data_IF_359517143239
#
_entry.id   IF_359517143239
#
_cell.length_a   1.000
_cell.length_b   1.000
_cell.length_c   1.000
_cell.angle_alpha   90.00
_cell.angle_beta   90.00
_cell.angle_gamma   90.00
#
_symmetry.space_group_name_H-M   'P 1'
#
loop_
_entity.id
_entity.type
_entity.pdbx_description
1 polymer ?
#
# COMPACT_ATOMS: atom_id res chain seq x y z
N UNK A 1 69.53 33.27 -21.03
CA UNK A 1 68.49 33.36 -19.77
C UNK A 1 67.04 32.73 -19.71
N UNK A 2 67.13 33.31 -21.14
CA UNK A 2 65.11 32.73 -21.36
C UNK A 2 64.71 31.63 -21.45
N UNK A 3 65.83 30.49 -21.26
CA UNK A 3 65.73 28.83 -21.27
C UNK A 3 65.27 28.08 -19.86
N UNK A 4 65.92 29.23 -18.63
CA UNK A 4 66.23 28.53 -17.23
C UNK A 4 64.28 28.87 -16.75
N UNK A 5 64.56 30.17 -17.17
CA UNK A 5 62.59 30.47 -16.70
C UNK A 5 61.36 29.15 -17.54
N UNK A 6 61.63 28.92 -18.41
CA UNK A 6 60.84 28.02 -19.01
C UNK A 6 60.82 26.45 -18.34
N UNK A 7 62.10 26.05 -17.95
CA UNK A 7 62.79 24.82 -17.42
C UNK A 7 61.62 24.69 -16.04
N UNK A 8 62.29 26.02 -15.27
CA UNK A 8 61.48 25.96 -13.87
C UNK A 8 59.62 25.99 -13.71
N UNK A 9 59.39 26.64 -15.16
CA UNK A 9 57.93 26.39 -14.83
C UNK A 9 57.64 24.96 -15.02
N UNK A 10 58.13 24.61 -16.15
CA UNK A 10 57.69 22.97 -16.57
C UNK A 10 58.11 22.25 -15.27
N UNK A 11 59.36 22.39 -14.27
CA UNK A 11 59.53 21.17 -13.19
C UNK A 11 58.47 21.95 -12.08
N UNK A 12 58.40 23.27 -11.99
CA UNK A 12 56.99 23.46 -11.78
C UNK A 12 55.71 23.05 -11.32
N UNK A 13 55.71 22.93 -12.97
CA UNK A 13 54.19 22.01 -13.01
C UNK A 13 54.11 20.91 -13.29
N UNK A 14 55.27 20.13 -13.46
CA UNK A 14 55.50 18.52 -12.85
C UNK A 14 55.05 18.14 -10.97
N UNK A 15 55.80 19.15 -10.78
CA UNK A 15 55.78 19.07 -9.12
C UNK A 15 53.91 18.99 -8.82
N UNK A 16 53.17 20.05 -9.26
CA UNK A 16 52.44 20.41 -9.17
C UNK A 16 51.17 18.97 -9.26
N UNK A 17 51.48 18.65 -10.63
CA UNK A 17 50.77 17.07 -10.81
C UNK A 17 51.00 15.95 -10.30
N UNK A 18 52.51 16.09 -9.84
CA UNK A 18 52.88 14.55 -9.04
C UNK A 18 51.89 14.71 -7.71
N UNK A 19 52.28 16.24 -6.67
CA UNK A 19 51.32 16.37 -5.67
C UNK A 19 49.92 15.94 -5.79
N UNK A 20 49.37 16.36 -6.77
CA UNK A 20 47.90 16.29 -7.24
C UNK A 20 47.99 14.47 -7.37
N UNK A 21 48.52 13.95 -7.97
CA UNK A 21 48.30 12.66 -7.84
C UNK A 21 48.53 11.71 -6.83
N UNK A 22 49.62 12.30 -5.89
CA UNK A 22 49.54 11.94 -4.71
C UNK A 22 48.63 12.08 -3.95
N UNK A 23 48.23 13.28 -3.85
CA UNK A 23 46.24 13.23 -2.98
C UNK A 23 45.75 12.64 -3.17
N UNK A 24 45.61 12.46 -4.32
CA UNK A 24 44.45 11.65 -4.88
C UNK A 24 44.61 9.99 -4.14
N UNK A 25 45.66 9.56 -4.55
CA UNK A 25 46.47 8.01 -4.25
C UNK A 25 46.35 8.20 -2.26
N UNK A 26 46.95 9.23 -1.59
CA UNK A 26 46.30 9.19 0.01
C UNK A 26 45.12 9.15 -0.49
N UNK A 27 44.13 10.04 -0.85
CA UNK A 27 42.39 10.07 -0.55
C UNK A 27 41.85 8.71 -0.89
N UNK A 28 42.44 8.07 -1.96
CA UNK A 28 41.91 6.75 -2.12
C UNK A 28 42.67 5.61 -1.21
N UNK A 29 43.73 5.52 -0.96
CA UNK A 29 44.03 4.70 0.48
C UNK A 29 43.55 4.66 1.45
N UNK A 30 42.83 6.19 2.05
CA UNK A 30 41.92 6.54 3.16
C UNK A 30 40.96 5.94 2.93
N UNK A 31 40.10 5.95 1.81
CA UNK A 31 38.86 5.76 1.55
C UNK A 31 38.81 4.12 1.74
N UNK A 32 39.27 3.43 0.85
CA UNK A 32 39.43 2.10 0.77
C UNK A 32 39.97 1.09 2.40
N UNK A 33 40.94 1.83 3.19
CA UNK A 33 41.68 0.90 4.15
C UNK A 33 40.82 2.16 5.12
N UNK A 34 40.41 2.80 5.16
CA UNK A 34 39.25 3.30 6.37
C UNK A 34 38.15 2.39 6.70
N UNK A 35 38.52 1.14 7.80
CA UNK A 35 37.75 0.25 8.11
C UNK A 35 36.95 1.15 9.01
N UNK A 36 35.91 2.07 8.86
CA UNK A 36 34.56 2.44 9.31
C UNK A 36 33.37 1.77 9.25
N UNK A 37 33.32 0.70 10.48
CA UNK A 37 32.49 -0.05 10.90
C UNK A 37 31.20 0.78 11.10
N UNK A 38 29.71 -0.12 10.79
CA UNK A 38 28.76 1.04 11.52
C UNK A 38 27.84 0.39 12.68
N UNK A 39 28.46 1.61 13.73
CA UNK A 39 28.05 1.00 15.09
C UNK A 39 26.84 1.42 15.58
N UNK A 40 26.26 2.15 14.58
CA UNK A 40 24.49 2.43 15.30
C UNK A 40 23.96 2.40 14.18
N UNK A 41 22.77 1.17 14.45
CA UNK A 41 21.85 0.99 13.59
C UNK A 41 20.16 2.27 14.25
N UNK A 42 19.89 2.77 12.96
CA UNK A 42 18.74 3.30 13.76
C UNK A 42 17.46 2.99 12.56
N UNK A 43 16.44 2.29 13.26
CA UNK A 43 15.44 1.77 12.50
C UNK A 43 14.33 2.58 12.98
N UNK A 44 13.63 3.19 12.12
CA UNK A 44 12.53 4.23 12.34
C UNK A 44 11.53 3.81 11.70
N UNK A 45 10.00 3.86 12.21
CA UNK A 45 8.99 3.39 11.22
C UNK A 45 7.68 3.25 12.69
N UNK A 46 6.89 3.19 12.42
CA UNK A 46 5.75 2.98 12.90
C UNK A 46 5.06 1.51 12.16
N UNK A 47 5.40 0.17 12.29
CA UNK A 47 4.96 -1.16 12.20
C UNK A 47 4.31 -2.15 13.44
N UNK A 48 3.42 -2.24 12.77
CA UNK A 48 2.27 -3.06 13.83
C UNK A 48 2.57 -5.05 13.70
N UNK A 49 2.43 -5.62 12.13
CA UNK A 49 2.60 -6.73 11.16
C UNK A 49 4.07 -7.08 11.30
N UNK A 50 4.95 -6.39 11.12
CA UNK A 50 6.58 -6.80 10.89
C UNK A 50 7.28 -7.29 12.18
N UNK A 51 7.87 -8.52 12.52
CA UNK A 51 8.16 -8.66 13.72
C UNK A 51 9.65 -8.26 13.81
N UNK A 52 10.22 -7.25 14.91
CA UNK A 52 11.66 -7.14 14.93
C UNK A 52 12.65 -8.20 14.93
N UNK A 53 12.15 -9.20 15.05
CA UNK A 53 12.98 -10.74 14.84
C UNK A 53 13.55 -10.67 13.05
N UNK A 54 12.46 -10.45 12.07
CA UNK A 54 12.65 -10.23 10.69
C UNK A 54 13.61 -9.32 10.77
N UNK A 55 13.18 -7.95 11.20
CA UNK A 55 14.27 -6.98 10.61
C UNK A 55 15.48 -6.94 11.04
N UNK A 56 15.73 -7.88 12.25
CA UNK A 56 16.90 -7.85 12.61
C UNK A 56 17.91 -9.31 12.09
N UNK A 57 17.25 -9.87 11.41
CA UNK A 57 17.83 -10.68 10.35
C UNK A 57 18.07 -10.47 9.61
N UNK A 58 17.04 -9.53 8.84
CA UNK A 58 17.87 -8.71 7.60
C UNK A 58 18.90 -7.75 7.37
N UNK A 59 18.84 -7.07 8.74
CA UNK A 59 19.75 -5.99 9.32
C UNK A 59 21.31 -7.12 9.69
N UNK A 60 21.03 -7.76 9.98
CA UNK A 60 22.74 -9.02 10.70
C UNK A 60 22.90 -9.68 8.99
N UNK A 61 22.29 -10.27 7.88
CA UNK A 61 22.63 -10.62 6.75
C UNK A 61 23.28 -9.12 5.78
N UNK A 62 22.81 -8.55 5.45
CA UNK A 62 22.52 -7.76 4.85
C UNK A 62 23.76 -6.09 5.02
N UNK A 63 23.35 -5.70 6.26
CA UNK A 63 23.83 -4.23 6.56
C UNK A 63 25.30 -4.69 7.38
N UNK A 64 26.14 -5.61 6.86
CA UNK A 64 27.39 -5.39 6.93
C UNK A 64 28.37 -5.16 6.08
N UNK A 65 29.47 -4.69 6.77
CA UNK A 65 31.02 -3.94 6.13
C UNK A 65 30.91 -2.37 6.96
N UNK A 66 31.32 -2.19 5.86
CA UNK A 66 32.09 -0.75 6.17
C UNK A 66 30.57 0.24 5.60
N UNK A 67 30.62 1.49 6.42
CA UNK A 67 29.99 2.68 6.10
C UNK A 67 30.14 2.65 4.44
N UNK A 68 30.99 2.83 3.84
CA UNK A 68 31.30 3.21 2.42
C UNK A 68 30.76 1.86 1.37
N UNK A 69 31.20 0.73 2.13
CA UNK A 69 30.66 -0.08 1.33
C UNK A 69 29.56 -0.73 1.20
N UNK A 70 29.23 -0.35 2.06
CA UNK A 70 27.45 -1.17 2.60
C UNK A 70 26.51 -1.28 1.06
N UNK A 71 26.47 -2.42 0.45
CA UNK A 71 25.03 -2.03 -0.76
C UNK A 71 23.98 -2.01 -0.14
N UNK A 72 23.50 -0.26 0.07
CA UNK A 72 22.03 -0.16 0.31
C UNK A 72 21.16 -0.67 -0.62
N UNK A 73 21.56 -0.85 -2.01
CA UNK A 73 20.36 -1.38 -2.70
C UNK A 73 19.90 -2.55 -2.33
N UNK A 74 20.87 -3.74 -2.23
CA UNK A 74 20.33 -5.08 -1.57
C UNK A 74 20.07 -5.08 -0.05
N UNK A 75 20.77 -4.17 0.53
CA UNK A 75 19.56 -4.09 2.05
C UNK A 75 18.17 -3.39 1.83
N UNK A 76 18.11 -2.78 1.27
CA UNK A 76 16.54 -1.95 0.74
C UNK A 76 16.17 -3.34 0.19
N UNK A 77 16.56 -3.64 -1.09
CA UNK A 77 15.82 -5.52 -1.81
C UNK A 77 15.08 -5.84 -0.88
N UNK A 78 16.13 -7.10 -0.11
CA UNK A 78 16.21 -7.76 1.37
C UNK A 78 14.57 -7.42 1.91
N UNK A 79 14.66 -6.38 2.28
CA UNK A 79 13.42 -5.34 3.18
C UNK A 79 12.10 -5.40 2.75
N UNK A 80 12.44 -5.24 1.42
CA UNK A 80 11.03 -5.25 0.44
C UNK A 80 10.61 -6.56 0.35
N UNK A 81 11.11 -7.30 0.45
CA UNK A 81 10.60 -8.62 0.37
C UNK A 81 10.25 -9.48 1.98
N UNK A 82 10.06 -8.76 2.83
CA UNK A 82 8.76 -8.29 3.51
C UNK A 82 7.30 -8.40 3.13
N UNK A 83 6.28 -9.39 3.58
CA UNK A 83 4.99 -8.96 2.68
C UNK A 83 4.44 -7.77 3.25
N UNK A 84 4.65 -7.26 4.49
CA UNK A 84 4.06 -6.11 5.58
C UNK A 84 5.03 -4.43 4.76
N UNK A 85 6.24 -4.95 4.41
CA UNK A 85 7.00 -3.82 4.19
C UNK A 85 6.36 -3.05 2.52
N UNK A 86 5.97 -1.83 2.94
CA UNK A 86 5.71 -1.22 1.56
C UNK A 86 6.93 -0.37 0.99
N UNK A 87 7.84 0.75 1.70
CA UNK A 87 8.61 0.76 1.30
C UNK A 87 9.57 1.02 2.56
N UNK A 88 11.10 1.09 2.01
CA UNK A 88 12.48 1.03 2.66
C UNK A 88 13.03 2.46 2.75
N UNK A 89 13.46 3.30 2.98
CA UNK A 89 14.94 3.66 2.95
C UNK A 89 15.79 4.47 3.93
N UNK A 90 16.91 3.53 3.29
CA UNK A 90 18.42 3.39 3.86
C UNK A 90 18.99 4.74 3.73
N UNK A 91 19.61 5.88 4.87
CA UNK A 91 20.78 6.16 4.38
C UNK A 91 21.69 6.36 5.44
N UNK A 92 22.76 7.04 4.71
CA UNK A 92 23.80 6.42 5.96
C UNK A 92 23.74 8.15 6.45
N UNK A 93 24.37 8.02 7.81
CA UNK A 93 24.29 9.30 8.92
C UNK A 93 25.88 9.41 8.95
N UNK A 94 26.73 10.16 8.66
CA UNK A 94 28.05 10.51 9.35
C UNK A 94 28.22 10.68 10.40
N UNK A 95 29.07 9.84 11.35
CA UNK A 95 30.29 9.63 10.55
C UNK A 95 30.37 8.04 10.54
N UNK A 96 29.06 7.10 11.50
CA UNK A 96 29.33 5.64 11.49
C UNK A 96 28.02 4.73 11.78
N UNK A 97 26.82 5.87 11.67
CA UNK A 97 25.58 5.55 11.77
C UNK A 97 24.50 5.30 10.05
N UNK A 98 23.71 4.39 10.21
CA UNK A 98 23.03 4.09 9.00
C UNK A 98 21.46 3.95 10.08
N UNK A 99 20.71 4.91 9.38
CA UNK A 99 19.14 4.87 9.37
C UNK A 99 18.11 4.05 8.06
N UNK A 100 17.04 3.28 9.05
CA UNK A 100 16.51 2.57 8.16
C UNK A 100 15.07 3.26 8.50
N UNK A 101 14.33 3.65 7.43
CA UNK A 101 13.11 4.07 7.51
C UNK A 101 12.18 2.70 7.26
N UNK A 102 11.39 2.31 7.49
CA UNK A 102 10.05 1.44 7.08
C UNK A 102 8.86 2.03 7.30
N UNK A 103 8.33 1.86 6.11
CA UNK A 103 6.92 2.22 5.70
C UNK A 103 6.32 1.00 5.83
N UNK A 104 5.27 0.42 6.48
CA UNK A 104 4.56 -0.52 6.55
C UNK A 104 3.36 -0.31 5.49
N UNK A 105 2.33 -1.48 4.95
CA UNK A 105 1.18 -1.53 4.29
C UNK A 105 0.23 -0.97 5.36
N UNK A 106 -1.06 -0.20 5.37
CA UNK A 106 -1.85 -0.13 5.60
C UNK A 106 -3.21 -1.05 5.09
N UNK A 107 -3.50 -1.67 5.87
CA UNK A 107 -4.38 -2.19 4.69
C UNK A 107 -6.30 -1.83 5.14
N UNK A 108 -6.83 -1.57 4.03
CA UNK A 108 -7.94 -1.30 4.22
C UNK A 108 -9.51 -1.81 2.98
N UNK A 109 -8.53 -2.99 2.66
CA UNK A 109 -9.71 -4.13 1.94
C UNK A 109 -9.00 -5.06 1.54
N UNK A 110 -9.97 -6.15 1.73
CA UNK A 110 -9.25 -7.78 1.35
C UNK A 110 -9.40 -7.39 -0.90
N UNK A 111 -8.30 -7.91 -1.43
CA UNK A 111 -8.71 -8.09 -2.40
C UNK A 111 -9.22 -9.79 -2.85
N UNK A 112 -10.71 -9.98 -3.83
CA UNK A 112 -10.96 -10.88 -4.07
C UNK A 112 -10.19 -12.54 -4.45
N UNK A 113 -9.45 -13.04 -3.75
CA UNK A 113 -8.59 -14.39 -3.86
C UNK A 113 -7.20 -14.29 -4.49
N UNK A 114 -6.83 -12.72 -3.73
CA UNK A 114 -5.34 -12.31 -4.07
C UNK A 114 -4.45 -11.82 -2.76
N UNK A 115 -5.29 -11.27 -2.14
CA UNK A 115 -4.56 -10.54 -0.47
C UNK A 115 -5.28 -9.27 -0.41
N UNK A 116 -4.56 -8.79 -0.05
CA UNK A 116 -5.04 -7.07 1.27
C UNK A 116 -4.51 -5.84 0.23
N UNK A 117 -5.64 -4.78 0.26
CA UNK A 117 -5.18 -3.53 -0.82
C UNK A 117 -5.01 -2.33 0.70
N UNK A 118 -3.81 -1.81 0.30
CA UNK A 118 -3.59 -0.51 1.47
C UNK A 118 -4.01 0.57 0.86
N UNK A 119 -4.11 1.65 2.00
CA UNK A 119 -4.25 3.03 1.44
C UNK A 119 -4.04 3.76 0.57
N UNK A 120 -3.18 3.58 -0.28
CA UNK A 120 -2.40 3.95 -1.20
C UNK A 120 -3.24 2.90 -2.66
N UNK A 121 -3.72 2.41 -2.59
CA UNK A 121 -4.26 1.30 -3.58
C UNK A 121 -3.38 0.20 -4.06
N UNK A 122 -2.40 -0.03 -3.46
CA UNK A 122 -1.43 -1.03 -3.94
C UNK A 122 -2.11 -2.52 -3.31
N UNK A 123 -1.99 -3.61 -4.64
CA UNK A 123 -2.32 -4.76 -4.00
C UNK A 123 -0.94 -5.75 -3.07
N UNK A 124 -1.17 -6.37 -2.01
CA UNK A 124 0.10 -6.91 -1.36
C UNK A 124 -0.39 -8.24 -1.13
N UNK A 125 0.49 -8.74 -0.95
CA UNK A 125 0.19 -10.31 -0.74
C UNK A 125 0.51 -10.31 1.24
N UNK A 126 -0.51 -10.67 1.83
CA UNK A 126 -0.60 -10.64 3.26
C UNK A 126 -1.32 -11.53 3.84
N UNK A 127 -1.63 -11.76 4.82
CA UNK A 127 -3.14 -11.88 6.00
C UNK A 127 -3.28 -11.22 6.84
N UNK A 128 -4.26 -11.22 7.77
CA UNK A 128 -4.58 -10.40 8.47
C UNK A 128 -6.05 -11.12 9.39
N UNK A 129 -6.50 -11.23 10.25
CA UNK A 129 -7.62 -10.97 11.33
C UNK A 129 -8.37 -10.17 11.18
N UNK A 130 -8.12 -9.17 10.64
CA UNK A 130 -8.99 -7.94 10.75
C UNK A 130 -10.24 -7.71 9.77
N UNK A 131 -11.57 -7.46 9.82
CA UNK A 131 -12.39 -7.70 9.56
C UNK A 131 -12.80 -6.41 8.56
N UNK A 132 -11.92 -6.79 7.28
CA UNK A 132 -12.12 -6.02 6.02
C UNK A 132 -12.84 -5.80 5.27
N UNK A 133 -13.05 -5.32 4.60
CA UNK A 133 -14.19 -5.26 3.10
C UNK A 133 -13.64 -5.88 1.86
N UNK A 134 -14.52 -6.12 1.24
CA UNK A 134 -13.71 -6.98 0.01
C UNK A 134 -13.96 -6.09 -1.02
N UNK A 135 -12.51 -6.07 -1.79
CA UNK A 135 -12.60 -5.45 -3.19
C UNK A 135 -12.75 -6.58 -4.49
N UNK A 136 -13.70 -6.54 -5.41
CA UNK A 136 -13.97 -7.32 -6.51
C UNK A 136 -13.99 -6.61 -8.16
N UNK A 137 -12.91 -7.39 -8.19
CA UNK A 137 -12.69 -6.12 -9.80
C UNK A 137 -11.08 -6.24 -10.36
N UNK A 138 -11.44 -5.49 -11.86
CA UNK A 138 -9.65 -5.61 -12.54
C UNK A 138 -8.86 -5.38 -11.36
N UNK A 139 -7.95 -5.74 -11.94
CA UNK A 139 -6.28 -4.79 -10.79
C UNK A 139 -6.12 -3.67 -11.32
N UNK A 140 -6.00 -3.86 -12.26
CA UNK A 140 -5.72 -2.08 -12.96
C UNK A 140 -6.57 -0.86 -12.57
N UNK A 141 -7.47 -1.19 -11.65
CA UNK A 141 -8.72 -0.28 -11.12
C UNK A 141 -8.65 -0.49 -9.93
N UNK A 142 -7.61 -0.87 -8.74
CA UNK A 142 -7.25 -1.31 -7.98
C UNK A 142 -7.52 0.60 -6.63
N UNK A 143 -6.52 1.35 -7.52
CA UNK A 143 -6.50 2.39 -7.23
C UNK A 143 -7.71 3.30 -7.61
N UNK A 144 -8.44 3.41 -8.42
CA UNK A 144 -9.91 4.42 -8.36
C UNK A 144 -10.71 3.22 -7.54
N UNK A 145 -10.75 2.14 -7.36
CA UNK A 145 -11.71 1.91 -6.28
C UNK A 145 -11.43 1.80 -4.85
N UNK A 146 -9.96 2.20 -4.44
CA UNK A 146 -9.89 2.63 -3.20
C UNK A 146 -10.23 4.34 -3.12
N UNK A 147 -10.26 5.16 -4.28
CA UNK A 147 -10.84 6.30 -3.78
C UNK A 147 -12.52 6.17 -4.13
N UNK A 148 -12.89 5.61 -4.82
CA UNK A 148 -14.32 5.00 -4.83
C UNK A 148 -14.72 4.37 -3.42
N UNK A 149 -13.94 3.41 -2.72
CA UNK A 149 -14.93 3.01 -1.81
C UNK A 149 -14.55 4.33 -0.39
N UNK A 150 -13.57 5.01 -0.61
CA UNK A 150 -13.36 6.22 0.95
C UNK A 150 -14.35 7.46 0.52
N UNK A 151 -14.94 7.36 -1.33
CA UNK A 151 -15.81 8.40 -1.12
C UNK A 151 -17.51 7.85 -0.79
N UNK A 152 -17.91 6.72 -0.80
CA UNK A 152 -18.85 6.28 -0.45
C UNK A 152 -18.77 5.86 0.51
N UNK A 153 -17.88 5.25 1.14
CA UNK A 153 -18.09 4.95 2.38
C UNK A 153 -18.17 5.94 3.80
N UNK A 154 -17.70 7.44 3.37
CA UNK A 154 -18.08 8.69 4.08
C UNK A 154 -19.35 8.98 3.87
N UNK A 155 -20.16 8.64 2.61
CA UNK A 155 -21.39 9.29 3.03
C UNK A 155 -22.07 8.14 3.33
N UNK A 156 -21.89 6.78 3.55
CA UNK A 156 -22.38 6.05 3.87
C UNK A 156 -22.16 5.86 5.44
N UNK A 157 -21.23 5.98 5.71
CA UNK A 157 -20.72 6.17 7.67
C UNK A 157 -21.92 7.13 8.55
N UNK A 158 -22.75 8.45 7.63
CA UNK A 158 -23.39 8.99 8.34
C UNK A 158 -24.58 8.31 8.62
N UNK A 159 -24.92 7.26 8.41
CA UNK A 159 -26.38 6.25 8.83
C UNK A 159 -25.68 5.02 9.15
N UNK A 160 -24.13 4.49 9.79
CA UNK A 160 -24.01 3.84 10.75
C UNK A 160 -24.03 2.75 9.37
N UNK A 161 -23.83 2.55 8.48
CA UNK A 161 -23.45 1.73 7.21
C UNK A 161 -22.55 1.69 6.63
N UNK A 162 -21.60 0.35 6.88
CA UNK A 162 -20.32 0.07 5.92
C UNK A 162 -20.19 -0.41 4.71
N UNK A 163 -19.68 -0.62 4.03
CA UNK A 163 -19.63 -1.25 3.15
C UNK A 163 -19.02 -2.69 3.10
N UNK A 164 -19.47 -3.99 3.60
CA UNK A 164 -18.84 -5.21 3.23
C UNK A 164 -18.14 -6.09 1.72
N UNK A 165 -18.58 -5.54 0.72
CA UNK A 165 -18.81 -5.74 -0.39
C UNK A 165 -18.44 -4.71 -1.33
N UNK A 166 -17.14 -4.32 -2.59
CA UNK A 166 -17.48 -3.58 -3.72
C UNK A 166 -16.82 -4.17 -4.41
N UNK A 167 -17.43 -3.90 -5.59
CA UNK A 167 -17.47 -4.35 -6.98
C UNK A 167 -17.23 -3.79 -8.31
N UNK A 168 -16.55 -3.94 -9.13
CA UNK A 168 -16.32 -3.07 -10.51
C UNK A 168 -16.11 -4.07 -11.33
N UNK A 169 -17.36 -4.22 -12.18
CA UNK A 169 -17.41 -5.62 -12.91
C UNK A 169 -16.43 -4.83 -14.22
N UNK A 170 -16.46 -5.71 -15.47
CA UNK A 170 -15.45 -5.23 -16.63
C UNK A 170 -16.09 -4.20 -17.26
N UNK A 171 -17.20 -3.91 -17.33
CA UNK A 171 -17.98 -3.12 -18.02
C UNK A 171 -18.21 -1.35 -17.24
N UNK A 172 -17.59 -1.72 -16.24
CA UNK A 172 -17.31 -0.43 -15.49
C UNK A 172 -18.48 -0.18 -14.37
N UNK A 173 -19.37 -1.34 -14.04
CA UNK A 173 -20.73 -1.39 -13.24
C UNK A 173 -20.65 -1.09 -11.91
N UNK A 174 -20.64 -0.22 -11.29
CA UNK A 174 -20.23 -0.35 -10.01
C UNK A 174 -21.61 -1.11 -9.14
N UNK A 175 -21.06 -1.70 -8.50
CA UNK A 175 -22.33 -2.14 -7.04
C UNK A 175 -21.21 -2.11 -5.79
N UNK A 176 -22.15 -2.28 -4.57
CA UNK A 176 -21.90 -2.29 -2.80
C UNK A 176 -22.74 -3.19 -2.42
N UNK A 177 -22.28 -4.02 -1.08
CA UNK A 177 -22.77 -4.94 -0.60
C UNK A 177 -22.72 -3.90 0.77
N UNK A 178 -23.39 -3.93 1.74
CA UNK A 178 -23.44 -3.57 2.70
C UNK A 178 -23.48 -4.33 3.97
N UNK A 179 -23.42 -3.74 5.40
CA UNK A 179 -23.24 -4.57 6.47
C UNK A 179 -24.50 -5.10 6.56
N UNK A 180 -25.76 -4.77 6.24
CA UNK A 180 -26.56 -4.60 6.49
C UNK A 180 -27.06 -5.87 5.55
N UNK A 181 -26.34 -6.41 4.67
CA UNK A 181 -26.81 -7.46 3.82
C UNK A 181 -27.40 -6.65 2.33
N UNK A 182 -27.83 -5.68 1.77
CA UNK A 182 -28.39 -4.69 1.15
C UNK A 182 -27.38 -4.32 -0.26
N UNK A 183 -27.50 -5.72 -1.16
CA UNK A 183 -27.04 -5.32 -2.49
C UNK A 183 -27.53 -4.08 -2.80
N UNK A 184 -26.59 -3.19 -3.31
CA UNK A 184 -27.05 -1.71 -4.30
C UNK A 184 -26.38 -1.58 -5.48
N UNK A 185 -26.30 -1.37 -6.67
CA UNK A 185 -26.51 -1.31 -8.02
C UNK A 185 -26.52 0.11 -8.35
N UNK A 186 -25.20 0.42 -8.49
CA UNK A 186 -25.22 1.96 -8.91
C UNK A 186 -24.71 2.06 -10.28
N UNK A 187 -24.08 0.97 -11.11
CA UNK A 187 -23.94 1.39 -11.93
C UNK A 187 -22.58 2.65 -12.46
N UNK A 188 -22.50 2.46 -14.04
CA UNK A 188 -21.17 3.18 -14.21
C UNK A 188 -20.71 4.64 -13.95
N UNK A 189 -22.12 5.59 -14.17
CA UNK A 189 -21.96 7.11 -13.98
C UNK A 189 -22.80 7.66 -12.67
N UNK A 190 -22.14 8.82 -11.77
CA UNK A 190 -23.19 9.72 -11.00
C UNK A 190 -23.11 8.84 -9.69
N UNK A 191 -21.97 7.96 -9.50
CA UNK A 191 -22.44 6.56 -8.19
C UNK A 191 -22.45 7.72 -6.88
N UNK A 192 -21.73 8.59 -6.70
CA UNK A 192 -21.76 9.29 -5.50
C UNK A 192 -23.47 9.90 -5.13
N UNK A 193 -23.81 10.50 -6.69
CA UNK A 193 -25.09 11.24 -6.48
C UNK A 193 -26.32 9.81 -6.03
N UNK A 194 -26.25 8.74 -6.78
CA UNK A 194 -27.14 7.56 -6.49
C UNK A 194 -27.05 6.99 -4.94
N UNK A 195 -25.20 7.23 -4.57
CA UNK A 195 -25.41 6.70 -2.85
C UNK A 195 -25.88 7.93 -2.60
N UNK A 196 -25.96 8.79 -1.95
CA UNK A 196 -26.65 9.75 -1.56
C UNK A 196 -28.23 9.48 -1.63
N UNK A 197 -28.46 9.14 -2.79
CA UNK A 197 -30.11 9.39 -2.96
C UNK A 197 -30.84 7.56 -2.60
N UNK A 198 -29.57 6.64 -2.52
CA UNK A 198 -29.91 5.41 -1.66
C UNK A 198 -30.31 5.84 -0.05
N UNK A 199 -29.33 7.07 0.15
CA UNK A 199 -29.40 6.85 1.46
C UNK A 199 -30.47 7.98 2.32
N UNK A 200 -31.21 8.91 1.40
CA UNK A 200 -32.20 9.49 1.55
C UNK A 200 -33.68 8.41 1.92
N UNK A 201 -33.45 7.68 0.48
CA UNK A 201 -34.74 6.50 0.31
C UNK A 201 -34.40 5.34 1.64
N UNK A 202 -33.31 5.32 2.07
CA UNK A 202 -32.79 4.12 2.66
C UNK A 202 -33.88 4.59 4.50
N UNK A 203 -33.49 5.65 4.71
CA UNK A 203 -34.65 5.77 5.98
C UNK A 203 -35.76 6.12 6.21
N UNK A 204 -36.50 6.42 5.26
CA UNK A 204 -38.01 6.02 4.81
C UNK A 204 -38.61 5.15 4.47
N UNK A 205 -37.86 4.42 3.53
CA UNK A 205 -38.60 3.10 2.69
C UNK A 205 -38.09 2.07 3.33
N UNK A 206 -36.56 1.94 3.01
CA UNK A 206 -35.96 0.59 3.08
C UNK A 206 -35.74 0.35 4.34
N UNK A 207 -35.86 0.99 5.35
CA UNK A 207 -35.71 0.34 6.95
C UNK A 207 -37.06 -0.17 7.24
N UNK A 208 -37.73 0.16 6.96
CA UNK A 208 -38.70 -1.08 7.68
C UNK A 208 -38.88 -2.32 6.96
N UNK A 209 -38.24 -2.52 5.17
CA UNK A 209 -38.43 -3.48 4.76
C UNK A 209 -36.59 -4.46 4.94
N UNK A 210 -36.28 -4.27 5.41
CA UNK A 210 -34.46 -4.42 6.14
C UNK A 210 -34.51 -5.75 5.78
N UNK A 211 -35.26 -6.76 6.28
CA UNK A 211 -34.86 -8.19 6.30
C UNK A 211 -35.83 -8.55 5.05
N UNK A 212 -36.34 -8.11 3.78
CA UNK A 212 -37.01 -8.55 3.13
C UNK A 212 -36.11 -8.48 1.51
N UNK A 213 -34.97 -6.97 1.91
CA UNK A 213 -34.40 -6.61 0.15
C UNK A 213 -33.25 -7.96 0.02
N UNK A 214 -33.30 -7.93 -0.74
CA UNK A 214 -32.30 -8.49 -1.93
C UNK A 214 -31.34 -7.75 -2.95
N UNK A 215 -31.88 -6.54 -3.16
CA UNK A 215 -31.02 -5.97 -3.92
C UNK A 215 -32.17 -4.32 -3.84
N UNK A 216 -31.07 -3.08 -3.85
CA UNK A 216 -31.82 -2.11 -4.48
C UNK A 216 -30.93 -1.55 -6.08
N UNK A 217 -31.72 -1.90 -6.83
CA UNK A 217 -30.87 -0.95 -8.40
C UNK A 217 -31.28 1.01 -8.65
N UNK A 218 -30.25 0.97 -8.39
CA UNK A 218 -30.24 2.75 -8.45
C UNK A 218 -29.70 3.66 -9.84
N UNK A 219 -29.55 2.83 -10.63
CA UNK A 219 -29.55 3.05 -11.65
C UNK A 219 -30.73 4.06 -12.63
N UNK A 220 -31.43 4.00 -12.35
CA UNK A 220 -32.91 4.59 -12.97
C UNK A 220 -32.42 6.11 -12.52
N UNK A 221 -32.91 7.19 -13.73
CA UNK A 221 -32.99 8.69 -13.45
C UNK A 221 -33.52 9.12 -12.26
N UNK A 222 -35.11 9.05 -12.10
CA UNK A 222 -35.86 9.50 -11.23
C UNK A 222 -36.37 8.46 -9.96
N UNK A 223 -36.16 7.51 -9.65
CA UNK A 223 -36.31 6.45 -8.83
C UNK A 223 -35.23 5.30 -8.41
N UNK A 224 -35.72 4.29 -8.03
CA UNK A 224 -35.11 3.15 -7.58
C UNK A 224 -35.90 1.81 -7.89
N UNK A 225 -35.31 0.69 -7.86
CA UNK A 225 -36.30 -0.62 -7.77
C UNK A 225 -35.68 -1.67 -6.92
N UNK A 226 -36.57 -2.24 -6.14
CA UNK A 226 -36.10 -2.55 -4.68
C UNK A 226 -37.06 -4.60 -5.41
N UNK A 227 -36.01 -5.68 -5.45
CA UNK A 227 -36.25 -6.66 -5.40
C UNK A 227 -36.26 -7.07 -3.50
N UNK A 228 -37.16 -7.89 -3.44
CA UNK A 228 -37.75 -8.46 -2.29
C UNK A 228 -36.91 -9.67 -2.32
N UNK A 229 -36.63 -10.69 -1.49
CA UNK A 229 -36.01 -11.99 -0.93
C UNK A 229 -37.04 -13.09 -0.90
N UNK A 230 -37.04 -13.90 -1.61
CA UNK A 230 -38.26 -15.17 -2.08
C UNK A 230 -38.04 -15.59 -0.40
N UNK A 231 -38.90 -15.17 0.26
CA UNK A 231 -39.05 -16.53 1.61
C UNK A 231 -39.03 -17.98 0.60
N UNK A 232 -37.91 -18.95 1.25
CA UNK A 232 -37.81 -19.96 0.96
C UNK A 232 -39.33 -20.84 1.67
N UNK A 233 -40.18 -21.25 0.89
CA UNK A 233 -41.29 -21.85 1.68
C UNK A 233 -40.77 -23.21 2.21
N UNK A 234 -40.70 -23.38 4.09
CA UNK A 234 -39.93 -24.51 4.65
C UNK A 234 -41.19 -25.77 4.29
N UNK A 235 -42.06 -25.28 3.70
CA UNK A 235 -43.23 -26.38 4.06
C UNK A 235 -43.94 -26.94 2.83
N UNK A 236 -43.43 -27.98 2.65
CA UNK A 236 -43.86 -28.53 1.38
C UNK A 236 -42.92 -30.44 1.76
N UNK A 237 -42.81 -30.91 2.88
CA UNK A 237 -42.20 -32.33 2.90
C UNK A 237 -42.58 -33.13 4.13
N UNK A 238 -44.20 -32.48 4.21
CA UNK A 238 -44.57 -33.67 6.20
C UNK A 238 -45.83 -33.71 5.20
N UNK A 239 -45.94 -34.57 4.90
CA UNK A 239 -47.43 -35.45 4.46
C UNK A 239 -47.25 -36.34 3.36
N UNK A 240 -46.90 -37.24 3.69
CA UNK A 240 -47.05 -38.71 2.58
C UNK A 240 -46.12 -39.88 3.32
N UNK A 241 -46.94 -39.98 4.00
CA UNK A 241 -46.91 -41.57 4.89
C UNK A 241 -47.56 -42.25 5.48
N UNK A 242 -48.68 -42.59 4.81
CA UNK A 242 -49.58 -43.64 5.77
C UNK A 242 -49.67 -44.86 4.56
#
# INVERSE_FOLDING_TARGET
MINSLSIIKRITYLLFVLIFVCVIFLVNHIFNHANLPINEILIKGQYQHIDREQINLITEEYVQGNFFNLNLYEARSAFKQLPWVRDVDLRRKWPDQLVITIEEHKPIARWEGIGLVNDKGEIFIASTEENLPIFVGPENFVKEMTIKFREINKILAKELIHISIIKLSERLSWEIKTNNFIRVVLGKKNVSSRVKSFIKNYQFVLAELKSEIDYVDMRYRDGFSVRKTKKKNKDKTLNSTI
#
